data_IF_384968062684
#
_entry.id   IF_384968062684
#
_cell.length_a   1.000
_cell.length_b   1.000
_cell.length_c   1.000
_cell.angle_alpha   90.00
_cell.angle_beta   90.00
_cell.angle_gamma   90.00
#
_symmetry.space_group_name_H-M   'P 1'
#
loop_
_entity.id
_entity.type
_entity.pdbx_description
1 polymer ?
#
# COMPACT_ATOMS: atom_id res chain seq x y z
N UNK A 1 9.66 11.32 -10.49
CA UNK A 1 9.61 11.31 -8.77
C UNK A 1 10.21 10.39 -8.95
N UNK A 2 11.39 10.21 -7.11
CA UNK A 2 11.63 9.34 -6.70
C UNK A 2 10.97 8.17 -6.49
N UNK A 3 11.22 6.72 -6.93
CA UNK A 3 10.42 5.63 -5.88
C UNK A 3 11.43 4.66 -5.33
N UNK A 4 11.37 4.21 -4.30
CA UNK A 4 11.88 3.07 -3.91
C UNK A 4 11.11 2.16 -3.45
N UNK A 5 11.05 0.73 -3.19
CA UNK A 5 10.29 -0.46 -3.23
C UNK A 5 11.48 -1.35 -2.50
N UNK A 6 10.81 -1.92 -1.50
CA UNK A 6 11.80 -2.88 -1.08
C UNK A 6 10.64 -3.94 -0.55
N UNK A 7 10.89 -5.45 -0.38
CA UNK A 7 9.83 -6.49 0.58
C UNK A 7 9.87 -6.42 1.87
N UNK A 8 9.04 -6.22 2.93
CA UNK A 8 9.29 -6.69 3.88
C UNK A 8 9.73 -8.53 4.57
N UNK A 9 10.31 -8.05 5.56
CA UNK A 9 11.14 -9.24 5.95
C UNK A 9 10.17 -10.19 6.06
N UNK A 10 9.00 -10.38 6.57
CA UNK A 10 7.93 -11.24 6.46
C UNK A 10 6.72 -10.98 5.61
N UNK A 11 6.05 -11.93 5.13
CA UNK A 11 5.11 -12.05 3.52
C UNK A 11 5.36 -11.51 2.92
N UNK A 12 6.48 -10.68 2.68
CA UNK A 12 6.82 -9.70 1.29
C UNK A 12 6.55 -8.95 0.82
N UNK A 13 5.33 -8.35 1.95
CA UNK A 13 4.82 -7.37 1.31
C UNK A 13 5.43 -6.22 0.83
N UNK A 14 4.86 -5.22 -0.28
CA UNK A 14 5.71 -4.58 -0.62
C UNK A 14 6.08 -2.72 -0.03
N UNK A 15 6.98 -2.41 0.77
CA UNK A 15 7.15 -1.03 1.59
C UNK A 15 7.55 -0.12 0.44
N UNK A 16 6.79 0.81 -0.20
CA UNK A 16 7.10 2.04 -0.93
C UNK A 16 7.46 3.10 -0.15
N UNK A 17 8.68 3.59 -0.98
CA UNK A 17 8.93 5.13 -0.33
C UNK A 17 9.04 5.98 -1.54
N UNK A 18 7.93 7.09 -1.35
CA UNK A 18 7.95 8.12 -2.81
C UNK A 18 8.12 9.68 -2.05
N UNK A 19 9.30 10.11 -2.98
CA UNK A 19 9.29 11.38 -2.87
C UNK A 19 9.57 12.28 -4.07
N UNK A 20 8.97 13.65 -4.45
CA UNK A 20 9.92 15.00 -5.61
C UNK A 20 10.97 14.24 -6.01
N UNK A 21 11.88 14.13 -4.91
CA UNK A 21 12.81 14.11 -5.97
C UNK A 21 14.46 13.69 -4.00
N UNK A 22 15.32 13.16 -4.16
CA UNK A 22 16.53 13.27 -2.88
C UNK A 22 16.09 14.46 -2.18
N UNK A 23 16.49 14.23 -1.00
CA UNK A 23 16.82 15.32 0.11
C UNK A 23 15.08 16.03 0.36
N UNK A 24 14.50 15.70 -0.02
CA UNK A 24 13.31 15.94 0.38
C UNK A 24 12.23 15.09 1.20
N UNK A 25 10.94 15.78 1.84
CA UNK A 25 10.04 15.14 2.22
C UNK A 25 9.49 13.62 1.33
N UNK A 26 9.23 12.72 1.69
CA UNK A 26 8.86 11.42 1.72
C UNK A 26 7.30 10.92 2.08
N UNK A 27 6.82 10.03 1.65
CA UNK A 27 5.54 8.88 1.97
C UNK A 27 6.15 7.78 2.20
N UNK A 28 5.64 7.01 3.22
CA UNK A 28 6.28 5.94 3.49
C UNK A 28 4.57 4.67 3.10
N UNK A 29 4.49 4.16 1.95
CA UNK A 29 3.84 3.22 2.08
C UNK A 29 3.52 1.57 2.74
N UNK A 30 3.07 1.52 3.63
CA UNK A 30 2.93 0.10 3.94
C UNK A 30 4.03 -0.50 4.36
N UNK A 31 4.85 0.19 5.73
CA UNK A 31 5.82 -0.45 6.63
C UNK A 31 5.45 -1.52 7.11
N UNK A 32 5.59 -2.90 6.35
CA UNK A 32 4.72 -4.44 7.06
C UNK A 32 6.02 -4.84 8.20
N UNK A 33 6.00 -6.15 8.16
CA UNK A 33 6.49 -6.37 9.52
C UNK A 33 8.44 -6.49 8.72
N UNK A 34 9.33 -5.92 9.50
CA UNK A 34 10.65 -5.80 9.51
C UNK A 34 11.52 -5.15 8.61
N UNK A 35 10.26 -4.13 8.04
CA UNK A 35 11.12 -3.16 6.98
C UNK A 35 12.27 -2.06 7.76
N UNK A 36 12.33 -2.19 9.17
CA UNK A 36 12.50 -0.95 9.75
C UNK A 36 14.27 -0.69 9.71
N UNK A 37 14.83 -1.65 9.31
CA UNK A 37 16.36 -1.36 9.16
C UNK A 37 16.35 -1.01 7.71
N UNK A 38 15.85 -1.43 6.41
CA UNK A 38 15.68 -1.26 5.11
C UNK A 38 15.11 -0.02 4.98
N UNK A 39 14.19 0.50 5.62
CA UNK A 39 13.65 2.02 5.77
C UNK A 39 14.66 2.69 5.78
N UNK A 40 15.05 2.79 7.70
CA UNK A 40 16.30 3.23 7.77
C UNK A 40 17.38 4.09 6.22
N UNK A 41 17.68 2.79 6.03
CA UNK A 41 18.93 2.94 5.48
C UNK A 41 18.46 3.65 4.01
N UNK A 42 17.05 3.18 3.25
CA UNK A 42 16.72 4.38 2.16
C UNK A 42 17.00 5.65 2.36
N UNK A 43 16.16 5.87 3.66
CA UNK A 43 15.78 6.90 3.95
C UNK A 43 17.12 7.72 4.30
N UNK A 44 18.40 7.41 4.76
CA UNK A 44 19.61 7.79 4.87
C UNK A 44 20.54 8.06 3.51
N UNK A 45 19.99 6.85 2.81
CA UNK A 45 20.76 6.89 1.22
C UNK A 45 20.34 8.08 0.34
N UNK A 46 19.15 8.03 0.48
CA UNK A 46 18.43 9.31 -0.58
C UNK A 46 17.99 10.50 -0.08
N UNK A 47 18.69 10.56 2.03
CA UNK A 47 18.87 11.91 2.62
C UNK A 47 16.90 12.42 2.84
N UNK A 48 15.93 11.22 3.36
CA UNK A 48 14.47 11.73 2.74
C UNK A 48 14.17 11.97 4.86
N UNK A 49 12.90 12.35 4.87
CA UNK A 49 12.42 12.38 5.83
C UNK A 49 10.79 12.16 5.67
N UNK A 50 10.56 10.99 6.46
CA UNK A 50 9.01 10.80 6.16
C UNK A 50 8.12 12.24 6.57
N UNK A 51 7.10 12.15 5.89
CA UNK A 51 6.24 12.99 6.48
C UNK A 51 4.66 12.90 6.46
N UNK A 52 4.74 11.33 6.36
CA UNK A 52 3.28 11.01 6.43
C UNK A 52 3.55 9.12 5.82
N UNK A 53 3.01 8.75 6.48
CA UNK A 53 2.53 6.73 6.32
C UNK A 53 1.26 6.86 5.92
N UNK A 54 1.46 5.82 4.53
CA UNK A 54 0.10 5.94 3.82
C UNK A 54 -0.15 4.31 3.65
N UNK A 55 -1.60 3.76 4.87
CA UNK A 55 -1.75 2.22 4.57
C UNK A 55 -2.97 2.09 3.62
N UNK A 56 -2.74 1.42 2.92
CA UNK A 56 -3.32 0.89 1.47
C UNK A 56 -4.80 0.02 2.04
N UNK A 57 -4.84 -0.91 3.75
CA UNK A 57 -5.55 -1.55 4.29
C UNK A 57 -5.00 -1.61 5.38
N UNK A 58 -5.90 -2.54 6.22
CA UNK A 58 -5.64 -3.02 7.99
C UNK A 58 -4.86 -3.94 8.36
N UNK A 59 -4.50 -4.83 7.42
CA UNK A 59 -3.49 -6.18 7.52
C UNK A 59 -2.52 -6.03 8.04
N UNK A 60 -2.29 -7.38 9.07
CA UNK A 60 -0.98 -6.99 10.05
C UNK A 60 0.22 -6.99 8.99
N UNK A 61 0.26 -7.44 7.96
CA UNK A 61 1.66 -7.24 7.18
C UNK A 61 1.90 -5.89 6.71
N UNK A 62 1.04 -5.10 6.53
CA UNK A 62 1.40 -3.70 5.77
C UNK A 62 1.19 -2.71 7.25
N UNK A 63 0.50 -2.85 8.20
CA UNK A 63 0.54 -1.89 8.88
C UNK A 63 1.57 -2.11 10.15
N UNK A 64 1.96 -2.97 10.19
CA UNK A 64 2.84 -3.64 11.61
C UNK A 64 3.83 -2.87 11.85
N UNK A 65 4.85 -2.14 10.71
CA UNK A 65 5.99 -1.28 11.40
C UNK A 65 5.79 0.37 11.19
N UNK A 66 4.23 0.55 11.52
CA UNK A 66 3.55 1.87 10.87
C UNK A 66 4.48 2.71 12.54
N UNK A 67 4.07 2.42 13.31
CA UNK A 67 4.44 3.53 14.65
C UNK A 67 6.25 3.53 14.74
N UNK A 68 6.34 2.67 14.18
CA UNK A 68 8.24 3.22 14.55
C UNK A 68 8.38 3.92 13.40
N UNK A 69 7.92 4.20 12.44
CA UNK A 69 7.52 5.18 11.39
C UNK A 69 7.02 6.58 11.85
N UNK A 70 5.89 6.65 12.45
CA UNK A 70 5.48 7.93 12.51
C UNK A 70 5.79 8.08 14.17
N UNK A 71 6.46 9.40 13.87
CA UNK A 71 7.18 10.14 14.93
C UNK A 71 6.98 11.57 14.68
N UNK A 72 7.07 12.55 15.60
CA UNK A 72 6.56 13.80 15.97
C UNK A 72 5.29 14.21 15.14
N UNK A 73 5.34 15.17 13.94
CA UNK A 73 4.74 15.25 13.14
C UNK A 73 4.30 14.41 11.93
N UNK A 74 4.47 13.42 12.02
CA UNK A 74 4.49 12.54 11.07
C UNK A 74 2.98 11.55 11.30
N UNK A 75 1.88 11.18 10.74
CA UNK A 75 0.66 10.81 10.63
C UNK A 75 0.61 9.82 9.79
N UNK A 76 -0.12 8.77 10.48
CA UNK A 76 -0.68 7.69 9.32
C UNK A 76 -1.89 7.98 9.21
N UNK A 77 -1.67 7.62 7.50
CA UNK A 77 -3.54 7.77 7.09
C UNK A 77 -3.96 6.11 6.66
N UNK A 78 -5.35 6.20 6.82
CA UNK A 78 -6.24 4.81 6.61
C UNK A 78 -7.19 5.45 6.11
N UNK A 79 -8.17 4.44 5.82
CA UNK A 79 -9.82 4.53 5.23
C UNK A 79 -9.80 4.21 6.63
N UNK A 80 -11.37 5.37 6.91
CA UNK A 80 -11.82 5.14 7.96
C UNK A 80 -12.58 3.26 8.49
N UNK A 81 -12.80 3.04 7.16
CA UNK A 81 -13.96 1.43 7.64
C UNK A 81 -12.41 0.37 7.96
N UNK A 82 -11.13 0.68 7.87
CA UNK A 82 -9.94 -0.01 8.01
C UNK A 82 -9.32 0.45 9.32
N UNK A 83 -9.93 0.92 9.85
CA UNK A 83 -9.42 2.56 11.50
C UNK A 83 -9.07 1.69 12.03
N UNK A 84 -10.25 0.78 12.82
CA UNK A 84 -10.43 -0.52 13.48
C UNK A 84 -9.69 -1.07 13.92
N UNK A 85 -8.55 -1.56 12.73
CA UNK A 85 -7.71 -2.54 12.65
C UNK A 85 -6.59 -2.19 13.23
N UNK A 86 -6.30 -0.75 13.39
CA UNK A 86 -5.14 -0.14 14.07
C UNK A 86 -5.49 -0.67 15.35
N UNK A 87 -6.14 -0.78 15.87
CA UNK A 87 -6.30 -1.00 17.56
C UNK A 87 -5.68 -2.06 18.17
N UNK A 88 -5.82 -3.48 17.38
CA UNK A 88 -5.21 -4.48 17.77
C UNK A 88 -5.05 -5.54 16.34
N UNK A 89 -4.21 -4.54 16.08
CA UNK A 89 -3.94 -5.93 14.57
C UNK A 89 -3.14 -7.26 14.97
N UNK A 90 -2.98 -7.86 16.20
CA UNK A 90 -2.48 -8.76 16.80
C UNK A 90 -3.97 -9.86 17.24
N UNK A 91 -4.62 -9.02 17.06
CA UNK A 91 -5.72 -9.48 17.60
C UNK A 91 -6.05 -10.51 16.10
N UNK A 92 -7.04 -11.57 16.59
CA UNK A 92 -7.88 -12.44 15.43
C UNK A 92 -6.88 -12.52 14.08
N UNK A 93 -5.62 -12.82 13.92
CA UNK A 93 -4.47 -13.28 13.03
C UNK A 93 -4.38 -14.36 13.15
N UNK A 94 -4.08 -15.21 12.12
CA UNK A 94 -4.26 -17.04 11.70
C UNK A 94 -3.57 -17.51 12.82
N UNK A 95 -4.03 -18.64 13.15
CA UNK A 95 -3.14 -19.41 14.28
C UNK A 95 -1.67 -19.63 14.24
N UNK A 96 -0.80 -19.49 14.80
CA UNK A 96 0.49 -19.43 14.55
C UNK A 96 1.67 -18.78 14.09
N UNK A 97 0.59 -17.66 13.73
CA UNK A 97 1.76 -16.76 13.39
C UNK A 97 2.70 -16.18 14.42
N UNK A 98 1.59 -15.24 15.31
CA UNK A 98 2.77 -15.05 16.54
C UNK A 98 4.37 -16.00 16.83
N UNK A 99 3.52 -17.34 16.86
CA UNK A 99 4.85 -17.52 17.23
C UNK A 99 5.98 -17.87 15.81
N UNK A 100 5.30 -18.26 14.86
CA UNK A 100 6.60 -18.03 13.58
C UNK A 100 7.01 -16.41 13.71
N UNK A 101 6.47 -15.31 13.36
CA UNK A 101 7.19 -14.49 14.12
C UNK A 101 7.82 -14.32 15.03
N UNK A 102 7.58 -14.84 16.43
CA UNK A 102 8.69 -14.77 17.65
C UNK A 102 10.03 -15.87 17.18
N UNK A 103 9.52 -16.70 16.49
CA UNK A 103 10.34 -17.66 15.74
C UNK A 103 12.15 -17.08 14.82
N UNK A 104 11.01 -16.33 13.65
CA UNK A 104 12.32 -15.66 12.86
C UNK A 104 12.78 -14.35 13.31
N UNK A 105 11.69 -13.38 14.20
CA UNK A 105 12.88 -12.18 14.49
C UNK A 105 13.31 -12.55 16.16
N UNK A 106 13.21 -13.51 16.68
CA UNK A 106 13.50 -13.77 17.62
C UNK A 106 13.01 -12.97 19.01
N UNK A 107 11.89 -12.16 18.72
CA UNK A 107 11.31 -11.70 19.64
C UNK A 107 9.87 -11.66 19.40
N UNK A 108 8.86 -11.43 20.61
CA UNK A 108 7.60 -11.77 20.65
C UNK A 108 6.74 -10.31 20.13
N UNK A 109 6.23 -10.56 18.67
CA UNK A 109 5.06 -9.52 18.46
C UNK A 109 4.35 -8.58 19.39
N UNK A 110 4.94 -7.24 19.07
CA UNK A 110 4.57 -6.47 20.23
C UNK A 110 3.55 -5.01 19.23
N UNK A 111 2.46 -4.93 19.74
CA UNK A 111 1.88 -3.42 18.84
C UNK A 111 1.41 -2.57 19.91
N UNK A 112 1.93 -0.97 19.34
CA UNK A 112 1.03 0.26 20.02
C UNK A 112 0.73 0.93 18.55
N UNK A 113 -0.35 1.56 19.04
CA UNK A 113 -1.34 1.90 17.98
C UNK A 113 -0.41 3.30 17.73
N UNK A 114 0.13 4.09 16.39
CA UNK A 114 0.27 5.11 15.78
C UNK A 114 -0.28 6.46 17.09
N UNK A 115 0.50 7.69 17.09
CA UNK A 115 -0.22 9.04 18.19
C UNK A 115 -1.25 9.59 17.04
N UNK A 116 -0.73 9.50 15.91
CA UNK A 116 -1.53 10.46 15.03
C UNK A 116 -1.68 9.53 13.88
N UNK A 117 -3.30 9.55 13.62
CA UNK A 117 -4.14 8.78 12.65
C UNK A 117 -4.94 9.82 12.30
N UNK A 118 -5.16 9.68 10.61
CA UNK A 118 -5.86 10.66 9.90
C UNK A 118 -6.73 9.78 8.93
N UNK A 119 -8.44 9.33 9.28
CA UNK A 119 -8.81 9.19 8.52
C UNK A 119 -9.07 9.77 7.00
N UNK A 120 -9.21 8.91 5.86
CA UNK A 120 -9.30 9.01 4.96
C UNK A 120 -10.04 8.24 3.81
N UNK A 121 -11.05 9.49 2.82
CA UNK A 121 -12.07 9.29 2.35
C UNK A 121 -11.90 9.02 0.65
N UNK A 122 -13.09 8.05 0.04
CA UNK A 122 -13.04 8.12 -1.13
C UNK A 122 -12.93 9.49 -1.77
N UNK A 123 -12.54 9.50 -3.13
CA UNK A 123 -11.93 10.51 -3.33
C UNK A 123 -11.89 11.36 -3.32
N UNK A 124 -11.07 11.78 -1.99
CA UNK A 124 -9.95 12.63 -1.89
C UNK A 124 -8.60 13.26 -2.32
N UNK A 125 -8.18 13.78 -2.73
CA UNK A 125 -6.63 14.58 -2.93
C UNK A 125 -6.25 14.75 -1.46
N UNK A 126 -4.70 14.56 -1.28
CA UNK A 126 -3.95 14.49 -0.35
C UNK A 126 -2.53 15.29 -0.70
N UNK A 127 -2.35 16.65 -0.32
CA UNK A 127 -1.10 17.20 -0.56
C UNK A 127 -0.08 17.09 0.07
N UNK A 128 0.74 15.72 -0.38
CA UNK A 128 1.79 15.68 0.98
C UNK A 128 3.03 15.25 0.62
N UNK A 129 3.81 15.45 1.40
CA UNK A 129 5.47 15.46 1.07
C UNK A 129 5.98 16.26 -0.41
N UNK A 130 4.89 17.22 -1.28
CA UNK A 130 5.18 17.67 -2.21
C UNK A 130 4.94 17.04 -3.90
N UNK A 131 3.68 16.05 -3.10
CA UNK A 131 3.17 15.17 -3.84
C UNK A 131 1.48 15.45 -3.49
N UNK A 132 0.62 15.16 -4.65
CA UNK A 132 -0.97 14.91 -5.01
C UNK A 132 -1.27 13.23 -4.88
N UNK A 133 -1.74 13.11 -3.69
CA UNK A 133 -2.15 11.76 -3.65
C UNK A 133 -3.97 11.67 -3.69
N UNK A 134 -3.99 10.94 -4.74
CA UNK A 134 -5.86 10.68 -4.65
C UNK A 134 -6.32 9.36 -4.22
N UNK A 135 -6.81 9.48 -3.18
CA UNK A 135 -7.68 8.09 -2.26
C UNK A 135 -8.55 7.65 -3.45
N UNK A 136 -8.55 6.20 -3.80
CA UNK A 136 -9.47 5.64 -4.48
C UNK A 136 -9.64 4.42 -3.78
N UNK A 137 -11.04 4.73 -3.12
CA UNK A 137 -11.73 3.38 -2.02
C UNK A 137 -12.23 2.58 -3.15
N UNK A 138 -11.48 1.22 -3.14
CA UNK A 138 -11.65 -0.30 -3.55
C UNK A 138 -11.98 -1.32 -2.89
N UNK A 139 -12.75 -1.41 -2.23
CA UNK A 139 -13.28 -2.77 -0.71
C UNK A 139 -13.49 -4.07 -1.58
N UNK A 140 -12.90 -5.10 -0.55
CA UNK A 140 -13.34 -6.37 -1.19
C UNK A 140 -12.16 -7.19 -0.53
N UNK A 141 -10.97 -6.74 -0.42
CA UNK A 141 -9.95 -7.57 0.05
C UNK A 141 -10.50 -7.38 1.60
N UNK A 142 -10.27 -5.97 2.13
CA UNK A 142 -10.93 -5.57 3.17
C UNK A 142 -11.81 -4.27 3.30
N UNK A 143 -12.85 -3.98 4.00
CA UNK A 143 -13.51 -2.92 3.70
C UNK A 143 -13.02 -1.49 3.35
N UNK A 144 -11.80 -1.31 3.92
CA UNK A 144 -11.41 0.04 3.99
C UNK A 144 -9.93 -0.28 2.85
N UNK A 145 -10.08 -1.09 1.70
CA UNK A 145 -9.06 -1.18 1.17
C UNK A 145 -9.53 0.20 0.06
N UNK A 146 -7.99 0.98 0.35
CA UNK A 146 -7.73 1.71 -0.58
C UNK A 146 -6.37 1.54 -1.83
N UNK A 147 -6.82 2.61 -2.80
CA UNK A 147 -5.49 2.36 -3.90
C UNK A 147 -5.29 3.90 -3.68
N UNK A 148 -3.74 4.19 -4.03
CA UNK A 148 -3.09 5.37 -3.72
C UNK A 148 -2.73 5.77 -5.26
N UNK A 149 -3.55 7.05 -5.51
CA UNK A 149 -2.78 7.37 -7.44
C UNK A 149 -1.93 8.39 -6.95
N UNK A 150 -1.40 8.89 -8.16
CA UNK A 150 0.07 10.16 -8.22
C UNK A 150 0.24 10.02 -9.92
N UNK A 151 -0.50 11.52 -10.54
CA UNK A 151 0.13 11.71 -11.72
C UNK A 151 1.51 12.68 -12.11
N UNK A 152 2.44 11.32 -11.39
CA UNK A 152 4.16 10.76 -11.50
C UNK A 152 4.02 9.64 -11.73
N UNK A 153 5.27 9.45 -12.24
CA UNK A 153 5.97 8.17 -12.64
C UNK A 153 7.31 8.17 -11.95
N UNK A 154 7.69 6.85 -11.63
CA UNK A 154 9.48 6.72 -11.17
C UNK A 154 10.09 7.52 -12.08
N UNK A 155 11.39 8.10 -11.50
CA UNK A 155 12.24 8.10 -12.77
C UNK A 155 12.61 7.63 -13.81
N UNK A 156 13.03 7.41 -14.97
CA UNK A 156 13.35 6.51 -15.73
C UNK A 156 12.58 5.51 -16.64
N UNK A 157 11.46 5.46 -15.73
CA UNK A 157 10.09 4.72 -16.32
C UNK A 157 9.37 5.55 -17.13
N UNK A 158 8.96 6.59 -17.23
CA UNK A 158 8.11 7.56 -17.80
C UNK A 158 8.30 7.26 -19.61
N UNK A 159 9.48 7.74 -19.91
CA UNK A 159 9.82 7.39 -21.45
C UNK A 159 9.92 6.28 -22.64
N UNK A 160 10.30 5.15 -21.39
CA UNK A 160 10.54 3.80 -22.25
C UNK A 160 9.05 3.09 -22.49
N UNK A 161 8.27 2.98 -21.36
CA UNK A 161 6.96 2.45 -21.61
C UNK A 161 5.67 3.59 -21.57
N UNK A 162 5.31 4.78 -21.89
CA UNK A 162 4.68 5.66 -21.91
C UNK A 162 3.87 5.56 -20.80
N UNK A 163 4.24 5.56 -19.84
CA UNK A 163 3.78 5.68 -18.66
C UNK A 163 3.43 7.21 -18.09
N UNK A 164 2.69 7.41 -17.25
CA UNK A 164 2.14 8.74 -17.12
C UNK A 164 1.78 8.96 -15.42
N UNK A 165 0.71 8.15 -15.37
CA UNK A 165 0.93 8.08 -13.41
C UNK A 165 0.81 6.43 -12.96
N UNK A 166 1.20 6.81 -11.57
CA UNK A 166 1.43 5.54 -10.61
C UNK A 166 0.21 5.24 -9.91
N UNK A 167 -0.12 4.14 -9.41
CA UNK A 167 -1.33 3.54 -8.60
C UNK A 167 -0.47 2.47 -8.02
N UNK A 168 -0.33 3.03 -6.37
CA UNK A 168 -0.25 1.98 -5.26
C UNK A 168 -1.33 1.45 -4.91
N UNK A 169 -1.73 0.01 -5.40
CA UNK A 169 -2.71 -1.08 -5.62
C UNK A 169 -3.01 -1.92 -3.96
N UNK A 170 -1.75 -1.84 -3.30
CA UNK A 170 -1.72 -2.40 -2.21
C UNK A 170 -2.65 -4.13 -2.57
N UNK A 171 -3.52 -4.68 -2.00
CA UNK A 171 -3.93 -5.75 -2.32
C UNK A 171 -5.05 -5.68 -2.91
N UNK A 172 -5.77 -5.09 -3.50
CA UNK A 172 -6.54 -4.98 -4.77
C UNK A 172 -6.59 -5.35 -6.26
N UNK A 173 -5.17 -5.61 -6.57
CA UNK A 173 -4.76 -5.50 -7.93
C UNK A 173 -3.25 -6.02 -7.83
N UNK A 174 -2.96 -7.11 -8.01
CA UNK A 174 -1.59 -7.81 -8.49
C UNK A 174 -1.74 -8.26 -10.00
N UNK A 175 -0.26 -8.17 -10.13
CA UNK A 175 0.54 -8.69 -11.70
C UNK A 175 -0.06 -10.10 -11.81
N UNK A 176 -1.14 -10.39 -12.85
CA UNK A 176 -1.98 -11.62 -12.99
C UNK A 176 -2.96 -12.15 -12.05
N UNK A 177 -3.44 -11.25 -10.70
CA UNK A 177 -4.36 -11.47 -9.89
C UNK A 177 -4.74 -10.15 -9.15
N UNK A 178 -5.41 -10.74 -8.26
CA UNK A 178 -6.30 -9.90 -7.41
C UNK A 178 -6.09 -10.58 -5.78
N UNK A 179 -6.36 -9.85 -5.05
CA UNK A 179 -6.55 -9.86 -3.41
C UNK A 179 -7.42 -10.80 -3.06
N UNK A 180 -7.09 -11.25 -1.81
CA UNK A 180 -7.82 -12.93 -1.73
C UNK A 180 -8.92 -12.16 -0.92
N UNK A 181 -10.45 -12.66 -0.91
CA UNK A 181 -11.70 -11.72 -0.50
C UNK A 181 -12.19 -13.15 0.96
N UNK A 182 -11.56 -13.49 1.57
CA UNK A 182 -11.89 -15.11 2.17
C UNK A 182 -11.49 -14.65 3.67
N UNK A 183 -11.05 -13.85 4.08
CA UNK A 183 -10.42 -13.32 4.93
C UNK A 183 -11.80 -12.73 6.01
N UNK A 184 -11.82 -12.08 6.98
CA UNK A 184 -12.15 -11.37 8.02
C UNK A 184 -12.53 -10.02 7.62
N UNK A 185 -13.66 -9.35 7.09
CA UNK A 185 -14.01 -8.52 5.95
C UNK A 185 -13.68 -8.00 4.80
N UNK A 186 -13.58 -9.14 4.19
CA UNK A 186 -13.76 -9.78 2.83
C UNK A 186 -14.75 -10.11 2.04
N UNK A 187 -14.93 -9.47 1.23
CA UNK A 187 -16.30 -9.23 0.21
C UNK A 187 -15.59 -9.52 -0.80
N UNK A 188 -16.07 -11.08 -1.54
CA UNK A 188 -15.92 -11.36 -3.25
C UNK A 188 -17.08 -10.20 -3.80
N UNK A 189 -18.08 -9.83 -3.52
CA UNK A 189 -18.97 -9.67 -4.55
C UNK A 189 -18.42 -7.50 -4.39
N UNK A 190 -18.20 -7.30 -3.59
CA UNK A 190 -17.57 -5.74 -3.33
C UNK A 190 -16.08 -5.61 -4.22
N UNK A 191 -15.23 -6.91 -4.21
CA UNK A 191 -14.21 -6.67 -4.74
C UNK A 191 -14.52 -6.56 -6.29
N UNK A 192 -15.68 -7.71 -6.86
CA UNK A 192 -15.54 -7.33 -8.38
C UNK A 192 -16.36 -6.21 -8.71
N UNK A 193 -17.08 -5.61 -7.69
CA UNK A 193 -17.43 -3.69 -7.89
C UNK A 193 -16.30 -3.17 -8.23
N UNK A 194 -15.27 -3.18 -7.00
CA UNK A 194 -13.99 -2.44 -7.44
C UNK A 194 -13.22 -2.83 -8.63
N UNK A 195 -13.21 -4.19 -8.40
CA UNK A 195 -12.35 -4.34 -10.61
C UNK A 195 -13.00 -3.18 -11.36
N UNK A 196 -14.45 -3.85 -11.11
CA UNK A 196 -15.06 -2.84 -12.48
C UNK A 196 -15.07 -1.21 -12.32
N UNK A 197 -15.28 -0.42 -11.54
CA UNK A 197 -16.04 0.59 -11.04
C UNK A 197 -14.51 1.49 -11.04
N UNK A 198 -13.44 0.65 -10.13
CA UNK A 198 -12.15 1.72 -9.90
C UNK A 198 -11.18 1.07 -10.76
N UNK A 199 -10.85 0.03 -10.93
CA UNK A 199 -9.28 -0.56 -11.84
C UNK A 199 -9.70 -0.24 -13.07
N UNK A 200 -10.62 -0.93 -13.80
CA UNK A 200 -10.88 -0.98 -15.08
C UNK A 200 -10.71 0.39 -15.78
N UNK A 201 -11.50 1.44 -15.20
CA UNK A 201 -11.39 2.78 -15.85
C UNK A 201 -9.90 3.60 -15.27
N UNK A 202 -9.03 3.16 -14.84
CA UNK A 202 -7.41 3.44 -15.25
C UNK A 202 -7.03 3.44 -16.20
N UNK A 203 -6.64 4.78 -16.94
CA UNK A 203 -5.53 4.17 -17.87
C UNK A 203 -4.54 3.27 -18.17
N UNK A 204 -4.62 2.86 -19.94
CA UNK A 204 -3.34 2.14 -19.65
C UNK A 204 -2.24 2.60 -19.37
N UNK A 205 -1.70 3.70 -19.25
CA UNK A 205 -0.39 4.45 -18.87
C UNK A 205 -0.13 4.35 -17.54
N UNK A 206 -0.93 3.99 -16.94
CA UNK A 206 -0.61 3.99 -15.13
C UNK A 206 -0.27 2.49 -15.04
N UNK A 207 1.18 3.08 -14.03
CA UNK A 207 2.00 1.97 -13.55
C UNK A 207 1.46 1.43 -11.96
N UNK A 208 1.30 -0.10 -11.98
CA UNK A 208 0.78 -0.41 -10.96
C UNK A 208 1.54 -1.25 -9.84
N UNK A 209 2.04 -0.79 -8.36
CA UNK A 209 2.47 -0.65 -7.62
C UNK A 209 1.54 -1.87 -6.58
N UNK A 210 2.17 -3.23 -6.46
CA UNK A 210 0.90 -3.69 -5.81
C UNK A 210 1.79 -3.94 -4.10
N UNK A 211 1.00 -4.46 -3.36
CA UNK A 211 1.08 -4.89 -2.24
C UNK A 211 2.03 -6.06 -2.08
N UNK A 212 1.92 -6.76 -2.84
CA UNK A 212 2.86 -8.21 -2.68
C UNK A 212 3.08 -8.53 -4.12
N UNK A 213 4.32 -8.95 -4.23
CA UNK A 213 5.15 -9.41 -5.71
C UNK A 213 5.50 -8.34 -6.78
N UNK A 214 5.22 -8.30 -8.02
CA UNK A 214 5.95 -7.50 -8.98
C UNK A 214 5.08 -6.31 -9.26
N UNK A 215 5.50 -5.21 -9.35
CA UNK A 215 5.31 -4.01 -9.99
C UNK A 215 4.24 -4.57 -11.32
N UNK A 216 3.34 -3.64 -12.26
CA UNK A 216 2.37 -4.79 -13.62
C UNK A 216 2.22 -2.90 -14.09
N UNK A 217 1.29 -3.20 -15.22
CA UNK A 217 0.64 -1.85 -15.77
C UNK A 217 -0.83 -2.12 -15.89
N UNK A 218 -1.74 -1.35 -16.05
CA UNK A 218 -2.96 -1.32 -16.50
C UNK A 218 -3.23 -1.97 -18.02
N UNK A 219 -2.20 -1.65 -18.76
CA UNK A 219 -2.09 -2.02 -20.24
C UNK A 219 -2.04 -3.78 -20.36
N UNK A 220 -1.21 -4.49 -19.35
CA UNK A 220 -0.73 -5.74 -19.16
C UNK A 220 -2.13 -6.45 -18.43
N UNK A 221 -2.25 -5.80 -17.28
CA UNK A 221 -3.91 -6.30 -16.57
C UNK A 221 -4.69 -6.69 -17.35
N UNK A 222 -4.78 -5.41 -18.01
CA UNK A 222 -6.40 -5.44 -18.99
C UNK A 222 -6.11 -6.39 -20.02
N UNK A 223 -5.01 -6.98 -20.61
CA UNK A 223 -5.32 -8.09 -21.31
C UNK A 223 -4.76 -8.93 -21.06
N UNK A 224 -3.99 -9.69 -19.64
CA UNK A 224 -4.07 -11.00 -19.43
C UNK A 224 -4.51 -11.54 -18.16
N UNK A 225 -5.36 -10.41 -16.94
CA UNK A 225 -5.07 -10.97 -15.66
C UNK A 225 -6.65 -11.41 -16.21
N UNK A 226 -6.80 -12.63 -15.63
CA UNK A 226 -8.32 -13.12 -15.48
C UNK A 226 -9.14 -13.11 -14.79
N UNK A 227 -8.65 -12.29 -14.19
CA UNK A 227 -10.10 -11.63 -13.09
C UNK A 227 -10.44 -10.36 -13.83
N UNK A 228 -9.88 -9.29 -14.70
CA UNK A 228 -10.25 -8.75 -14.94
C UNK A 228 -10.75 -8.82 -16.75
N UNK A 229 -10.68 -9.43 -16.90
CA UNK A 229 -11.07 -10.57 -18.78
C UNK A 229 -12.98 -10.49 -18.15
N UNK A 230 -14.04 -10.40 -19.22
CA UNK A 230 -15.47 -10.18 -18.74
C UNK A 230 -16.06 -9.66 -18.05
N UNK A 231 -15.31 -8.75 -17.00
CA UNK A 231 -15.86 -8.02 -16.55
C UNK A 231 -16.14 -6.66 -17.66
N UNK A 232 -17.41 -5.86 -17.53
CA UNK A 232 -17.40 -4.46 -18.86
C UNK A 232 -17.27 -3.77 -17.73
N UNK A 233 -17.07 -2.58 -18.39
CA UNK A 233 -17.27 -1.21 -17.64
C UNK A 233 -18.50 -0.63 -17.64
#
# INVERSE_FOLDING_TARGET
MLAVAFPAAAFGTNCYVLAPGPGQECLVVDPGIGVEQTLRDVLAQHRLKPAAVLLTHGHIDHVYSVTPVCGGDTAAYIHADDRYRLHDPLDNVMPGLLEMLEQQFGQRATWREPEHVVEVTDRRVLALAGLDVEVLHAPGHTEGSVMFGLDAVPDGLAAEEGLDRTMVSGDVLFAGSIGRTDLPGGDHDAMQRSLRDVVLPLPDSTLVLTGHGAATTMRRERATNPYLRGLTA
#
